data_IF_186642464012
#
_entry.id   IF_186642464012
#
_cell.length_a   1.000
_cell.length_b   1.000
_cell.length_c   1.000
_cell.angle_alpha   90.00
_cell.angle_beta   90.00
_cell.angle_gamma   90.00
#
_symmetry.space_group_name_H-M   'P 1'
#
loop_
_entity.id
_entity.type
_entity.pdbx_description
1 polymer ?
#
# COMPACT_ATOMS: atom_id res chain seq x y z
N UNK A 1 -6.22 -0.91 -6.86
CA UNK A 1 -5.05 -0.56 -7.27
C UNK A 1 -3.70 -0.57 -6.41
N UNK A 2 -2.69 -0.89 -6.82
CA UNK A 2 -1.67 -0.55 -5.71
C UNK A 2 -0.72 -0.19 -5.95
N UNK A 3 -0.30 1.49 -5.42
CA UNK A 3 0.25 2.52 -5.44
C UNK A 3 1.28 2.37 -4.72
N UNK A 4 2.91 3.04 -5.75
CA UNK A 4 3.95 3.79 -4.67
C UNK A 4 4.17 4.74 -4.69
N UNK A 5 5.00 5.70 -3.81
CA UNK A 5 5.81 6.90 -3.82
C UNK A 5 6.95 7.06 -4.01
N UNK A 6 7.76 7.85 -4.39
CA UNK A 6 9.25 7.97 -4.10
C UNK A 6 9.63 7.83 -2.69
N UNK A 7 8.70 8.18 -1.86
CA UNK A 7 8.60 7.26 -0.23
C UNK A 7 8.89 6.42 0.25
N UNK A 8 8.55 4.94 -0.61
CA UNK A 8 8.43 3.88 -0.76
C UNK A 8 7.22 3.54 0.32
N UNK A 9 6.53 4.39 0.51
CA UNK A 9 4.66 3.96 1.07
C UNK A 9 4.16 3.33 -0.45
N UNK A 10 3.71 1.80 0.09
CA UNK A 10 2.90 1.43 -0.72
C UNK A 10 1.85 1.05 0.05
N UNK A 11 0.69 1.09 -0.96
CA UNK A 11 -0.62 1.61 -0.88
C UNK A 11 -1.68 0.71 -1.61
N UNK A 12 -3.15 0.46 -1.34
CA UNK A 12 -3.75 -0.40 -1.98
C UNK A 12 -5.09 1.13 -1.99
N UNK A 13 -5.80 1.51 -3.11
CA UNK A 13 -6.72 2.68 -3.43
C UNK A 13 -8.03 1.51 -3.67
N UNK A 14 -7.90 0.32 -3.19
CA UNK A 14 -9.06 -0.43 -3.60
C UNK A 14 -9.38 -1.58 -2.29
N UNK A 15 -8.48 -1.96 -1.50
CA UNK A 15 -9.07 -2.95 -0.23
C UNK A 15 -7.87 -3.15 0.36
N UNK A 16 -7.61 -3.30 1.78
CA UNK A 16 -6.33 -3.99 2.40
C UNK A 16 -6.70 -5.59 1.95
N UNK A 17 -6.81 -6.23 1.66
CA UNK A 17 -6.83 -7.82 1.02
C UNK A 17 -5.62 -7.91 -0.19
N UNK A 18 -6.01 -6.88 -1.16
CA UNK A 18 -4.77 -6.66 -2.50
C UNK A 18 -3.79 -6.36 -1.79
N UNK A 19 -3.93 -5.40 -0.69
CA UNK A 19 -2.66 -4.69 -0.24
C UNK A 19 -1.64 -5.65 0.40
N UNK A 20 -2.60 -6.40 1.29
CA UNK A 20 -1.70 -7.68 1.43
C UNK A 20 -1.37 -8.86 0.56
N UNK A 21 -1.96 -9.53 -0.17
CA UNK A 21 -1.70 -10.22 -0.81
C UNK A 21 -0.69 -9.64 -2.01
N UNK A 22 -0.67 -8.18 -2.48
CA UNK A 22 0.31 -7.89 -3.33
C UNK A 22 2.05 -7.61 -1.87
N UNK A 23 1.57 -7.48 -1.14
CA UNK A 23 2.91 -7.45 0.11
C UNK A 23 3.45 -8.28 -0.07
N UNK A 24 2.92 -9.50 0.36
CA UNK A 24 3.16 -11.36 0.31
C UNK A 24 3.74 -11.99 -0.81
N UNK A 25 3.22 -11.19 -2.21
CA UNK A 25 3.55 -11.55 -3.42
C UNK A 25 4.86 -10.68 -3.65
N UNK A 26 5.52 -9.94 -3.31
CA UNK A 26 7.12 -8.67 -3.69
C UNK A 26 7.49 -9.33 -2.11
N UNK A 27 6.92 -10.16 -1.07
CA UNK A 27 8.44 -10.81 -0.45
C UNK A 27 8.09 -10.20 1.11
N UNK A 28 7.12 -8.70 1.12
CA UNK A 28 7.17 -8.41 2.63
C UNK A 28 6.42 -9.20 3.62
N UNK A 29 6.79 -8.90 4.93
CA UNK A 29 6.21 -9.82 6.41
C UNK A 29 4.67 -9.11 6.42
N UNK A 30 3.53 -10.14 6.61
CA UNK A 30 2.39 -9.10 7.27
C UNK A 30 2.38 -8.48 8.26
N UNK A 31 3.48 -8.87 9.12
CA UNK A 31 3.84 -7.93 10.77
C UNK A 31 4.74 -6.69 9.93
N UNK A 32 5.06 -6.35 9.36
CA UNK A 32 5.72 -4.69 8.26
C UNK A 32 4.23 -3.67 8.20
N UNK A 33 3.11 -4.17 8.55
CA UNK A 33 2.44 -3.39 7.84
C UNK A 33 1.73 -2.56 8.88
N UNK A 34 1.98 -1.47 8.18
CA UNK A 34 1.39 -0.16 8.98
C UNK A 34 -0.15 0.70 9.05
N UNK A 35 -0.98 -0.15 9.80
CA UNK A 35 -2.31 0.10 9.83
C UNK A 35 -3.48 0.35 11.10
N UNK A 36 -2.65 -0.06 12.20
CA UNK A 36 -3.81 -0.65 13.16
C UNK A 36 -4.26 1.07 13.98
N UNK A 37 -3.40 2.25 13.74
CA UNK A 37 -3.29 3.39 14.19
C UNK A 37 -3.34 4.67 13.21
N UNK A 38 -3.49 4.16 11.85
CA UNK A 38 -2.70 5.10 10.85
C UNK A 38 -4.02 5.16 9.83
N UNK A 39 -4.27 6.49 9.43
CA UNK A 39 -5.61 7.09 8.79
C UNK A 39 -5.00 6.26 7.12
N UNK A 40 -3.94 6.16 6.74
CA UNK A 40 -3.69 5.58 5.61
C UNK A 40 -2.78 4.20 5.62
N UNK A 41 -3.53 2.95 5.93
CA UNK A 41 -3.10 2.10 6.24
C UNK A 41 -1.68 1.47 4.67
N UNK A 42 -0.61 1.24 4.89
CA UNK A 42 0.71 0.93 4.12
C UNK A 42 1.31 -0.07 4.51
N UNK A 43 2.44 -0.34 3.46
CA UNK A 43 3.59 -0.90 3.97
C UNK A 43 4.69 -0.19 3.52
N UNK A 44 6.25 0.12 3.84
CA UNK A 44 7.18 0.82 3.18
C UNK A 44 7.97 -0.07 2.82
N UNK A 45 8.20 0.75 1.82
CA UNK A 45 9.89 -0.12 0.83
C UNK A 45 11.42 0.64 1.09
N UNK A 46 11.67 0.06 2.13
CA UNK A 46 12.65 0.79 2.72
C UNK A 46 14.16 0.78 1.85
N UNK A 47 14.00 -0.17 0.71
CA UNK A 47 15.14 -0.19 -0.13
C UNK A 47 14.59 0.27 -1.30
N UNK A 48 15.59 1.03 -2.07
CA UNK A 48 15.50 1.29 -4.02
C UNK A 48 15.17 -0.38 -4.52
N UNK A 49 15.97 -0.90 -3.96
CA UNK A 49 15.75 -2.77 -5.25
C UNK A 49 13.85 -3.06 -4.83
N UNK A 50 13.68 -3.11 -3.46
CA UNK A 50 11.95 -2.98 -2.95
C UNK A 50 11.17 -2.46 -3.76
N UNK A 51 11.63 -0.96 -3.92
CA UNK A 51 10.38 -0.11 -4.73
C UNK A 51 10.70 -0.52 -6.34
N UNK A 52 11.70 -0.86 -6.53
CA UNK A 52 12.19 -1.37 -8.33
C UNK A 52 11.13 -2.91 -8.16
N UNK A 53 11.16 -3.71 -7.34
CA UNK A 53 10.34 -5.03 -7.44
C UNK A 53 9.17 -4.41 -7.28
N UNK A 54 8.47 -3.90 -6.53
CA UNK A 54 6.84 -3.46 -6.04
C UNK A 54 6.52 -3.15 -7.91
N UNK A 55 7.28 -1.99 -8.12
CA UNK A 55 6.89 -1.59 -9.80
C UNK A 55 7.06 -2.62 -10.88
N UNK A 56 7.90 -3.40 -11.44
CA UNK A 56 8.03 -4.32 -11.54
C UNK A 56 6.75 -5.70 -11.33
N UNK A 57 6.52 -5.61 -10.31
CA UNK A 57 5.60 -6.75 -10.16
C UNK A 57 3.94 -6.00 -10.26
N UNK A 58 3.52 -4.61 -10.89
CA UNK A 58 2.75 -4.00 -11.35
C UNK A 58 1.96 -2.73 -10.35
N UNK A 59 2.93 -2.30 -9.25
CA UNK A 59 2.67 -1.25 -8.67
C UNK A 59 2.51 0.19 -9.68
N UNK A 60 1.56 0.40 -9.34
CA UNK A 60 2.38 2.03 -10.26
C UNK A 60 2.54 3.53 -9.23
N UNK A 61 3.44 4.09 -10.10
CA UNK A 61 4.25 4.92 -9.24
C UNK A 61 3.27 6.36 -9.00
N UNK A 62 3.32 6.89 -8.36
CA UNK A 62 2.61 8.46 -8.63
C UNK A 62 3.63 9.22 -7.40
N UNK A 63 2.93 10.52 -7.39
CA UNK A 63 3.47 11.54 -6.64
C UNK A 63 3.24 11.26 -4.96
N UNK A 64 3.64 11.35 -4.02
CA UNK A 64 3.01 11.81 -2.58
C UNK A 64 2.17 12.02 -2.30
N UNK A 65 1.85 13.49 -3.17
CA UNK A 65 0.52 14.27 -3.24
C UNK A 65 -1.04 13.89 -3.68
N UNK A 66 -0.14 12.59 -5.08
CA UNK A 66 -1.70 11.84 -5.49
C UNK A 66 -2.05 10.80 -4.26
N UNK A 67 -1.07 10.29 -3.90
CA UNK A 67 -0.81 9.22 -3.35
C UNK A 67 -2.05 9.82 -2.18
N UNK A 68 -1.76 10.55 -0.95
CA UNK A 68 -2.49 11.02 -0.04
C UNK A 68 -3.97 11.97 -0.60
N UNK A 69 -4.21 12.40 -1.73
CA UNK A 69 -5.43 12.92 -2.34
C UNK A 69 -6.48 11.21 -2.73
N UNK A 70 -5.74 10.35 -3.22
CA UNK A 70 -6.33 8.76 -3.24
C UNK A 70 -7.04 8.36 -2.33
N UNK A 71 -5.68 8.36 -1.12
CA UNK A 71 -5.81 7.52 0.57
C UNK A 71 -6.93 8.57 1.11
N UNK A 72 -7.50 9.82 0.71
CA UNK A 72 -8.27 10.58 1.63
C UNK A 72 -9.78 10.36 0.85
N UNK A 73 -9.84 9.69 -0.67
CA UNK A 73 -11.22 9.57 -1.03
C UNK A 73 -11.84 8.05 -0.83
N UNK A 74 -10.55 7.42 -0.26
CA UNK A 74 -11.05 5.57 -0.24
C UNK A 74 -11.23 5.91 1.77
N UNK A 75 -13.01 5.46 1.49
CA UNK A 75 -13.30 4.81 2.71
C UNK A 75 -13.69 3.51 3.07
N UNK A 76 -12.43 3.03 3.18
CA UNK A 76 -12.40 1.72 4.49
C UNK A 76 -13.78 1.31 4.60
N UNK A 77 -14.71 0.92 3.84
CA UNK A 77 -15.93 0.07 4.98
C UNK A 77 -15.34 -1.18 5.06
N UNK A 78 -15.37 -0.98 6.53
CA UNK A 78 -15.03 -2.22 7.58
C UNK A 78 -16.26 -3.18 7.62
N UNK A 79 -16.07 -3.60 6.84
CA UNK A 79 -17.19 -4.90 7.00
C UNK A 79 -17.01 -5.34 8.42
N UNK A 80 -17.98 -4.65 9.58
CA UNK A 80 -17.92 -5.58 10.20
C UNK A 80 -19.20 -6.84 10.26
N UNK A 81 -18.03 -8.22 10.08
CA UNK A 81 -19.16 -9.30 10.26
C UNK A 81 -19.59 -9.41 11.63
N UNK A 82 -20.50 -8.94 11.78
CA UNK A 82 -21.31 -9.14 13.37
C UNK A 82 -21.72 -10.88 13.26
#
# INVERSE_FOLDING_TARGET
MILTDKGGHLVSDTSLEELHGFAVHIGLRRSWFQGVRKRHPHYDLTTPRKRSQAVAAGAVVVSSKELVRRMKKITFKARLVI
#
